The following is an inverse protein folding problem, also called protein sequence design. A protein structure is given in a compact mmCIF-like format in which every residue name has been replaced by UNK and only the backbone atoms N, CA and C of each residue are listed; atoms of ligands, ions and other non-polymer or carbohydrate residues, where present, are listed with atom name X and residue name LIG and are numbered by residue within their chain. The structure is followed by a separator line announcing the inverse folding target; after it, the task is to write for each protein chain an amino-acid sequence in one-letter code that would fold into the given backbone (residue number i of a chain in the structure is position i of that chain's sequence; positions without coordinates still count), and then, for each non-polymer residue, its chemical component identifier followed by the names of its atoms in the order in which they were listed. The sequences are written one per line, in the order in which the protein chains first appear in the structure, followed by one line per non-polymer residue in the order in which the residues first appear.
data_IF_662677105041
#
_entry.id   IF_662677105041
#
_cell.length_a   1.000
_cell.length_b   1.000
_cell.length_c   1.000
_cell.angle_alpha   90.00
_cell.angle_beta   90.00
_cell.angle_gamma   90.00
#
_symmetry.space_group_name_H-M   'P 1'
#
loop_
_entity.id
_entity.type
_entity.pdbx_description
1 polymer ?
#
# COMPACT_ATOMS: atom_id res chain seq x y z
N UNK A 1 22.14 -10.24 23.23
CA UNK A 1 20.87 -10.92 23.11
C UNK A 1 19.49 -10.10 23.57
N UNK A 2 19.68 -8.83 24.48
CA UNK A 2 18.68 -7.48 24.35
C UNK A 2 18.49 -6.71 23.08
N UNK A 3 19.02 -6.58 22.16
CA UNK A 3 19.69 -5.70 20.71
C UNK A 3 19.15 -6.38 20.01
N UNK A 4 19.07 -7.56 19.61
CA UNK A 4 18.78 -8.83 18.61
C UNK A 4 17.06 -8.96 18.45
N UNK A 5 16.94 -9.22 20.30
CA UNK A 5 15.32 -9.60 20.49
C UNK A 5 14.64 -7.98 20.39
N UNK A 6 15.08 -6.63 20.00
CA UNK A 6 14.19 -5.25 20.14
C UNK A 6 14.50 -5.14 18.61
N UNK A 7 15.70 -5.88 18.02
CA UNK A 7 15.55 -5.55 16.28
C UNK A 7 14.19 -6.93 15.63
N UNK A 8 14.09 -7.77 16.29
CA UNK A 8 13.29 -8.58 15.39
C UNK A 8 11.42 -8.36 16.52
N UNK A 9 11.31 -7.14 17.72
CA UNK A 9 10.28 -6.70 17.91
C UNK A 9 9.58 -5.73 16.76
N UNK A 10 11.17 -4.93 16.20
CA UNK A 10 10.27 -3.94 15.53
C UNK A 10 10.04 -4.20 14.35
N UNK A 11 10.64 -5.61 13.96
CA UNK A 11 10.77 -5.76 12.58
C UNK A 11 9.05 -6.70 12.53
N UNK A 12 9.00 -7.40 13.63
CA UNK A 12 7.13 -7.53 13.89
C UNK A 12 6.05 -6.83 14.59
N UNK A 13 6.18 -5.67 14.80
CA UNK A 13 5.52 -4.30 14.52
C UNK A 13 5.83 -3.84 13.01
N UNK A 14 6.31 -4.08 12.41
CA UNK A 14 6.21 -3.45 10.91
C UNK A 14 5.46 -4.55 10.82
N UNK A 15 5.22 -5.68 10.39
CA UNK A 15 4.68 -6.53 10.36
C UNK A 15 2.97 -6.20 10.32
N UNK A 16 2.82 -5.05 11.26
CA UNK A 16 1.23 -5.11 11.58
C UNK A 16 0.72 -3.56 10.60
N UNK A 17 1.58 -2.97 10.08
CA UNK A 17 1.56 -1.58 9.52
C UNK A 17 0.42 -1.53 8.42
N UNK A 18 0.26 -2.72 7.82
CA UNK A 18 -0.90 -2.44 6.80
C UNK A 18 -1.97 -3.60 7.26
N UNK A 19 -2.75 -3.63 8.16
CA UNK A 19 -3.73 -4.33 9.12
C UNK A 19 -4.94 -4.39 7.99
N UNK A 20 -5.50 -3.15 7.65
CA UNK A 20 -6.25 -2.42 7.55
C UNK A 20 -6.55 -3.07 6.19
N UNK A 21 -5.39 -3.53 5.46
CA UNK A 21 -5.83 -3.73 3.70
C UNK A 21 -6.72 -5.40 3.86
N UNK A 22 -7.30 -5.92 4.88
CA UNK A 22 -7.84 -7.10 5.03
C UNK A 22 -9.50 -6.81 4.50
N UNK A 23 -9.69 -4.98 4.86
CA UNK A 23 -11.08 -5.02 4.43
C UNK A 23 -10.99 -4.94 2.80
N UNK A 24 -10.36 -4.62 1.83
CA UNK A 24 -11.05 -5.33 0.84
C UNK A 24 -11.42 -6.76 0.09
N UNK A 25 -11.12 -7.59 1.17
CA UNK A 25 -11.30 -9.49 1.06
C UNK A 25 -12.97 -9.27 1.36
N UNK A 26 -12.89 -8.85 2.66
CA UNK A 26 -14.76 -8.81 2.93
C UNK A 26 -15.48 -7.88 2.19
N UNK A 27 -15.37 -7.12 1.39
CA UNK A 27 -15.98 -5.85 0.28
C UNK A 27 -17.29 -6.50 -0.18
N UNK A 28 -17.37 -7.42 -0.86
CA UNK A 28 -18.30 -8.55 -1.88
C UNK A 28 -19.51 -8.66 -0.50
N UNK A 29 -19.23 -9.45 0.50
CA UNK A 29 -19.44 -9.85 1.05
C UNK A 29 -20.06 -8.37 2.01
N UNK A 30 -19.98 -7.52 2.21
CA UNK A 30 -20.52 -6.35 3.33
C UNK A 30 -21.32 -5.67 1.92
N UNK A 31 -20.98 -5.43 0.79
CA UNK A 31 -21.84 -4.83 -0.27
C UNK A 31 -23.17 -5.54 -0.20
N UNK A 32 -23.17 -6.91 -0.10
CA UNK A 32 -24.53 -8.01 -0.17
C UNK A 32 -25.22 -7.83 1.17
N UNK A 33 -24.58 -7.55 2.10
CA UNK A 33 -25.48 -6.92 3.36
C UNK A 33 -26.09 -5.57 3.89
N UNK A 34 -25.66 -4.65 2.92
CA UNK A 34 -25.65 -3.40 2.64
C UNK A 34 -26.12 -2.63 1.45
N UNK A 35 -27.51 -3.18 0.59
CA UNK A 35 -27.45 -3.35 -0.31
C UNK A 35 -27.90 -1.74 -0.63
N UNK A 36 -27.30 -1.15 -2.27
CA UNK A 36 -27.60 0.52 -2.41
C UNK A 36 -27.05 1.40 -1.28
N UNK A 37 -25.87 0.80 -0.73
CA UNK A 37 -24.92 1.94 0.02
C UNK A 37 -23.56 1.78 -0.56
N UNK A 38 -23.35 1.16 -1.59
CA UNK A 38 -22.15 1.01 -2.30
C UNK A 38 -21.25 1.98 -2.33
N UNK A 39 -21.66 3.49 -2.46
CA UNK A 39 -21.08 4.56 -2.63
C UNK A 39 -20.13 5.04 -0.62
N UNK A 40 -21.19 4.31 0.37
CA UNK A 40 -20.49 4.78 1.54
C UNK A 40 -19.50 3.29 1.89
N UNK A 41 -19.97 2.39 1.41
CA UNK A 41 -19.48 0.67 1.52
C UNK A 41 -17.84 0.57 1.24
N UNK A 42 -17.99 1.29 0.37
CA UNK A 42 -16.24 1.25 -0.26
C UNK A 42 -15.65 2.40 0.41
N UNK A 43 -15.82 3.07 1.31
CA UNK A 43 -14.88 4.37 1.96
C UNK A 43 -14.55 2.64 3.23
N UNK A 44 -14.90 1.85 3.37
CA UNK A 44 -14.54 0.75 4.93
C UNK A 44 -12.95 0.62 3.98
N UNK A 45 -12.70 -0.01 2.81
CA UNK A 45 -11.38 -0.76 1.85
C UNK A 45 -10.42 0.81 2.03
N UNK A 46 -10.81 2.02 1.00
CA UNK A 46 -10.66 3.45 0.91
C UNK A 46 -9.97 4.30 1.69
N UNK A 47 -10.77 4.46 2.75
CA UNK A 47 -10.85 5.71 3.84
C UNK A 47 -9.86 5.07 4.63
N UNK A 48 -8.99 3.81 5.18
CA UNK A 48 -8.10 4.01 5.83
C UNK A 48 -6.71 4.30 5.70
N UNK A 49 -6.64 4.18 4.10
CA UNK A 49 -4.96 4.73 3.50
C UNK A 49 -5.21 6.31 3.44
N UNK A 50 -6.44 7.10 3.43
CA UNK A 50 -6.39 8.21 3.82
C UNK A 50 -5.63 8.39 5.23
N UNK A 51 -6.57 8.08 6.00
CA UNK A 51 -6.34 7.93 7.02
C UNK A 51 -4.64 7.71 7.66
N UNK A 52 -4.10 6.78 6.44
CA UNK A 52 -2.56 6.11 6.97
C UNK A 52 -1.90 7.37 6.65
N UNK A 53 -2.15 8.18 5.13
CA UNK A 53 -1.35 9.42 4.26
C UNK A 53 -1.34 10.52 5.98
N UNK A 54 -2.53 10.29 6.66
CA UNK A 54 -2.58 11.90 7.51
C UNK A 54 -1.59 11.67 8.99
N UNK A 55 -1.92 10.39 9.63
CA UNK A 55 -1.35 10.20 10.41
C UNK A 55 0.62 9.56 10.08
N UNK A 56 0.84 9.49 9.18
CA UNK A 56 2.29 9.69 8.47
C UNK A 56 2.71 10.75 8.78
N UNK A 57 2.00 11.82 8.04
CA UNK A 57 2.54 13.66 8.12
C UNK A 57 2.34 13.96 10.16
N UNK A 58 1.14 13.18 10.46
CA UNK A 58 1.23 13.92 11.90
C UNK A 58 2.56 12.74 12.45
N UNK A 59 2.93 12.08 12.64
CA UNK A 59 3.72 11.36 13.25
C UNK A 59 5.07 11.59 13.33
N UNK A 60 5.39 12.85 12.44
CA UNK A 60 6.43 13.61 12.41
C UNK A 60 6.37 14.55 13.73
N UNK A 61 5.28 14.76 13.60
CA UNK A 61 5.58 15.77 14.77
C UNK A 61 5.09 15.00 16.24
N UNK A 62 4.47 13.70 16.21
CA UNK A 62 4.43 13.07 16.73
C UNK A 62 5.52 12.43 17.75
N UNK A 63 6.38 12.22 16.99
CA UNK A 63 7.87 11.31 16.99
C UNK A 63 8.64 12.40 17.50
N UNK A 64 8.95 13.80 17.29
CA UNK A 64 9.46 14.61 17.88
C UNK A 64 9.26 14.64 19.58
N UNK A 65 7.93 14.87 20.09
CA UNK A 65 7.31 15.24 20.93
C UNK A 65 6.85 13.81 21.95
N UNK A 66 6.38 13.21 21.75
CA UNK A 66 6.04 11.83 22.90
C UNK A 66 7.45 10.40 21.95
N UNK A 67 7.56 9.61 23.19
CA UNK A 67 8.00 8.59 23.38
C UNK A 67 7.52 7.75 22.23
N UNK A 68 7.96 7.01 20.89
CA UNK A 68 7.93 6.44 20.07
C UNK A 68 7.16 4.94 20.34
N UNK A 69 8.00 3.92 21.55
CA UNK A 69 7.13 2.69 22.02
C UNK A 69 5.91 3.10 22.53
N UNK A 70 5.74 4.22 23.38
CA UNK A 70 3.94 4.75 23.45
C UNK A 70 3.21 4.55 22.34
N UNK A 71 3.64 5.62 21.41
CA UNK A 71 2.98 5.87 19.99
C UNK A 71 2.24 4.91 19.41
N UNK A 72 3.47 3.47 19.09
CA UNK A 72 3.61 2.52 18.38
C UNK A 72 2.47 1.68 19.35
N UNK A 73 2.72 1.26 20.44
CA UNK A 73 1.74 1.19 21.32
C UNK A 73 -0.07 1.44 21.02
N UNK A 74 -0.14 2.46 21.10
CA UNK A 74 -1.58 3.43 21.23
C UNK A 74 -2.18 3.29 19.80
N UNK A 75 -1.57 3.33 19.07
CA UNK A 75 -1.89 3.13 17.21
C UNK A 75 -2.61 1.56 17.27
N UNK A 76 -1.54 0.27 17.58
CA UNK A 76 -1.56 -0.75 17.28
C UNK A 76 -3.67 -1.05 18.10
N UNK A 77 -3.29 -0.49 19.43
CA UNK A 77 -4.27 -1.17 20.29
C UNK A 77 -5.72 -0.55 19.49
N UNK A 78 -5.53 1.13 19.17
CA UNK A 78 -6.22 1.44 18.38
C UNK A 78 -7.11 1.11 17.38
N UNK A 79 -6.60 0.17 16.63
CA UNK A 79 -6.54 -0.69 15.56
C UNK A 79 -7.56 -1.99 16.10
N UNK A 80 -7.07 -2.71 16.41
CA UNK A 80 -7.08 -3.44 17.25
C UNK A 80 -8.60 -3.35 18.05
N UNK A 81 -8.65 -2.52 19.13
CA UNK A 81 -10.48 -2.30 19.38
C UNK A 81 -11.36 -1.80 18.13
N UNK A 82 -10.57 -0.84 17.56
CA UNK A 82 -12.10 -0.29 16.30
C UNK A 82 -12.21 -1.83 15.38
N UNK A 83 -11.28 -2.78 14.94
CA UNK A 83 -11.27 -4.48 14.67
C UNK A 83 -12.44 -5.25 15.55
N UNK A 84 -12.55 -5.09 16.86
CA UNK A 84 -12.93 -6.06 17.66
C UNK A 84 -14.65 -5.25 17.30
N UNK A 85 -14.61 -4.09 17.91
CA UNK A 85 -15.64 -3.42 18.14
C UNK A 85 -16.46 -4.17 16.58
N UNK A 86 -16.20 -3.81 15.14
CA UNK A 86 -17.00 -4.34 14.14
C UNK A 86 -17.08 -5.85 13.96
N UNK A 87 -16.48 -6.40 14.77
CA UNK A 87 -16.33 -8.05 14.70
C UNK A 87 -17.47 -8.61 16.25
N UNK A 88 -17.58 -7.80 17.04
CA UNK A 88 -19.01 -8.14 17.33
C UNK A 88 -20.05 -7.22 18.29
N UNK A 89 -20.23 -6.02 17.41
CA UNK A 89 -21.43 -5.27 17.29
C UNK A 89 -21.48 -4.39 16.30
N UNK A 90 -23.28 -4.85 16.35
CA UNK A 90 -23.77 -4.05 14.99
C UNK A 90 -23.68 -2.70 15.08
N UNK A 91 -23.28 -2.34 13.81
CA UNK A 91 -22.88 -1.43 13.29
C UNK A 91 -23.48 -1.17 12.30
N UNK A 92 -23.69 0.55 12.14
CA UNK A 92 -24.10 0.69 10.75
C UNK A 92 -23.36 1.12 10.14
N UNK A 93 -23.34 0.81 8.31
CA UNK A 93 -22.54 1.18 7.69
C UNK A 93 -21.39 2.74 7.80
N UNK A 94 -21.67 3.63 8.10
CA UNK A 94 -20.80 4.90 8.89
C UNK A 94 -20.20 4.48 9.90
N UNK A 95 -20.46 3.67 10.60
CA UNK A 95 -20.10 3.25 12.42
C UNK A 95 -18.52 2.24 11.43
N UNK A 96 -18.83 1.02 10.72
CA UNK A 96 -17.97 0.56 9.78
C UNK A 96 -16.94 1.02 9.44
N UNK A 97 -17.34 2.13 8.81
CA UNK A 97 -15.82 2.93 8.04
C UNK A 97 -15.70 4.22 9.23
N UNK A 98 -16.16 4.46 9.73
CA UNK A 98 -14.90 4.88 10.84
C UNK A 98 -14.32 4.51 11.87
N UNK A 99 -14.67 2.73 12.29
CA UNK A 99 -13.84 2.29 12.58
C UNK A 99 -12.84 1.30 11.64
N UNK A 100 -12.81 1.46 10.68
CA UNK A 100 -12.32 0.78 9.29
C UNK A 100 -10.88 1.57 9.48
N UNK A 101 -11.56 3.22 9.26
CA UNK A 101 -10.25 4.03 8.91
C UNK A 101 -9.24 4.61 10.06
N UNK A 102 -9.77 4.58 11.47
CA UNK A 102 -8.87 3.98 12.87
C UNK A 102 -8.04 3.15 12.63
N UNK A 103 -7.98 1.82 11.71
CA UNK A 103 -7.40 1.17 11.76
C UNK A 103 -5.76 1.48 10.31
N UNK A 104 -6.11 2.36 10.24
CA UNK A 104 -5.41 3.11 8.85
C UNK A 104 -4.18 3.70 9.82
N UNK A 105 -4.10 4.08 11.15
CA UNK A 105 -2.83 4.49 11.73
C UNK A 105 -2.01 3.93 11.92
N UNK A 106 -1.93 3.18 12.75
CA UNK A 106 -0.77 2.20 12.34
C UNK A 106 -0.05 2.53 11.39
N UNK A 107 -0.40 2.39 10.19
CA UNK A 107 0.38 2.65 8.72
C UNK A 107 0.94 3.79 8.46
N UNK A 108 0.52 4.76 9.31
CA UNK A 108 1.20 6.31 9.27
C UNK A 108 2.48 5.93 10.43
N UNK A 109 1.68 5.76 12.35
CA UNK A 109 2.65 5.92 13.00
C UNK A 109 3.99 5.01 12.93
N UNK A 110 3.02 3.50 13.14
CA UNK A 110 4.53 2.40 13.17
C UNK A 110 5.22 2.33 11.80
N UNK A 111 5.17 2.27 10.78
CA UNK A 111 6.32 2.70 9.65
C UNK A 111 7.20 3.62 9.86
N UNK A 112 6.29 5.29 10.10
CA UNK A 112 7.44 5.80 10.22
C UNK A 112 8.44 5.97 11.88
N UNK A 113 7.73 5.59 13.21
CA UNK A 113 8.39 4.90 14.16
C UNK A 113 9.34 3.75 13.80
N UNK A 114 9.14 2.81 13.25
CA UNK A 114 10.51 1.75 12.66
C UNK A 114 11.26 2.25 12.08
N UNK A 115 10.49 3.00 10.96
CA UNK A 115 12.04 3.51 10.40
C UNK A 115 12.95 4.23 10.64
N UNK A 116 12.64 5.53 11.60
CA UNK A 116 13.33 5.81 11.99
C UNK A 116 14.25 4.93 13.63
N UNK A 117 13.45 3.66 13.36
CA UNK A 117 14.15 3.31 14.97
C UNK A 117 15.63 2.38 14.35
N UNK A 118 15.11 1.41 13.32
CA UNK A 118 15.64 0.10 12.73
C UNK A 118 16.98 0.42 12.48
N UNK A 119 17.72 2.00 12.19
CA UNK A 119 18.97 2.16 11.67
C UNK A 119 19.61 2.31 12.78
N UNK A 120 19.04 3.13 14.26
CA UNK A 120 19.78 2.92 15.21
C UNK A 120 19.96 1.99 16.15
N UNK A 121 19.23 0.93 15.80
CA UNK A 121 19.30 -0.52 16.71
C UNK A 121 20.15 -1.71 15.78
N UNK A 122 20.15 -1.66 14.51
CA UNK A 122 20.94 -2.96 13.67
C UNK A 122 21.98 -2.76 13.99
N UNK A 123 22.80 -3.68 14.06
CA UNK A 123 24.21 -4.07 13.94
C UNK A 123 24.57 -3.38 12.56
N UNK A 124 25.69 -3.32 13.06
CA UNK A 124 26.62 -3.09 11.48
C UNK A 124 26.56 -3.46 10.60
N UNK A 125 26.73 -4.89 10.07
CA UNK A 125 26.70 -5.99 9.44
C UNK A 125 25.23 -5.87 8.32
N UNK A 126 24.31 -5.72 9.69
CA UNK A 126 22.61 -5.38 8.53
C UNK A 126 22.34 -4.23 8.72
N UNK A 127 23.19 -3.12 8.84
CA UNK A 127 22.82 -1.13 8.51
C UNK A 127 22.14 -1.20 6.98
N UNK A 128 22.88 -1.81 5.95
CA UNK A 128 22.14 -1.48 4.45
C UNK A 128 21.17 -2.43 4.42
N UNK A 129 21.01 -3.53 5.46
CA UNK A 129 20.09 -4.74 4.84
C UNK A 129 18.49 -4.32 5.69
N UNK A 130 18.87 -3.53 6.77
CA UNK A 130 17.55 -3.44 7.22
C UNK A 130 16.39 -2.73 7.02
N UNK A 131 16.39 -1.66 6.25
CA UNK A 131 15.40 -1.39 5.69
C UNK A 131 14.70 -2.24 4.66
N UNK A 132 15.41 -3.39 4.32
CA UNK A 132 14.71 -4.60 2.96
C UNK A 132 14.34 -5.22 4.14
N UNK A 133 14.59 -5.63 5.01
CA UNK A 133 14.10 -6.48 5.71
C UNK A 133 12.50 -5.37 6.77
N UNK A 134 12.80 -4.69 6.89
CA UNK A 134 11.85 -3.50 7.07
C UNK A 134 9.91 -3.89 6.23
N UNK A 135 10.35 -3.80 4.78
CA UNK A 135 9.39 -3.60 3.32
C UNK A 135 9.05 -4.95 3.55
N UNK A 136 9.90 -5.97 3.29
CA UNK A 136 10.13 -7.54 3.45
C UNK A 136 9.05 -7.97 4.89
N UNK A 137 8.58 -7.25 6.12
CA UNK A 137 8.28 -7.42 7.35
C UNK A 137 6.45 -7.06 6.90
N UNK A 138 6.45 -5.51 6.02
CA UNK A 138 5.52 -4.87 5.89
C UNK A 138 4.71 -5.95 4.95
N UNK A 139 5.30 -6.33 3.71
CA UNK A 139 4.55 -7.46 2.63
C UNK A 139 4.02 -8.65 3.56
N UNK A 140 4.74 -9.43 3.94
CA UNK A 140 4.82 -10.38 5.24
C UNK A 140 3.60 -10.35 5.88
N UNK A 141 3.37 -9.47 6.73
CA UNK A 141 2.02 -8.84 6.96
C UNK A 141 0.93 -8.99 7.02
N UNK A 142 1.13 -7.90 5.30
CA UNK A 142 -0.21 -7.88 4.01
C UNK A 142 -0.60 -9.52 3.68
N UNK A 143 0.38 -10.17 3.44
CA UNK A 143 -0.04 -11.64 2.90
C UNK A 143 -0.67 -12.08 4.61
N UNK A 144 -0.42 -12.58 5.42
CA UNK A 144 -1.03 -13.17 6.54
C UNK A 144 -2.46 -12.60 6.72
N UNK A 145 -2.53 -10.78 6.68
CA UNK A 145 -3.59 -10.84 6.85
C UNK A 145 -4.92 -11.08 6.11
N UNK A 146 -4.11 -11.14 4.85
CA UNK A 146 -5.79 -11.99 3.85
C UNK A 146 -5.57 -13.20 4.00
N UNK A 147 -4.94 -14.14 4.17
CA UNK A 147 -5.37 -15.38 4.77
C UNK A 147 -6.12 -15.47 5.60
N UNK A 148 -5.49 -14.87 6.73
CA UNK A 148 -6.55 -15.01 7.87
C UNK A 148 -8.13 -14.65 8.07
N UNK A 149 -8.06 -13.31 7.18
CA UNK A 149 -9.33 -12.84 6.87
C UNK A 149 -9.93 -13.78 6.33
N UNK A 150 -9.34 -14.11 5.17
CA UNK A 150 -10.76 -14.84 4.26
C UNK A 150 -11.16 -16.41 5.07
N UNK A 151 -10.10 -16.78 5.89
CA UNK A 151 -10.46 -17.78 6.85
C UNK A 151 -11.54 -17.56 7.83
N UNK A 152 -11.33 -16.50 8.83
CA UNK A 152 -12.63 -15.95 9.74
C UNK A 152 -13.54 -15.75 8.98
N UNK A 153 -13.67 -14.83 8.27
CA UNK A 153 -14.93 -14.74 7.11
C UNK A 153 -15.62 -15.74 5.91
N UNK A 154 -14.97 -17.06 6.15
CA UNK A 154 -15.85 -17.75 5.53
C UNK A 154 -17.07 -18.02 5.59
N UNK A 155 -18.32 -18.44 4.75
CA UNK A 155 -19.52 -18.79 4.47
C UNK A 155 -20.40 -17.09 5.00
N UNK A 156 -19.66 -15.77 4.45
CA UNK A 156 -20.46 -14.55 4.38
C UNK A 156 -19.96 -14.39 5.47
N UNK A 157 -19.36 -14.49 6.50
CA UNK A 157 -19.22 -14.09 7.92
C UNK A 157 -18.43 -12.92 7.39
N UNK A 158 -18.65 -11.36 6.85
CA UNK A 158 -17.86 -10.60 6.67
C UNK A 158 -17.58 -10.01 8.35
N UNK A 159 -18.19 -9.85 9.50
CA UNK A 159 -17.88 -9.14 10.42
C UNK A 159 -16.70 -10.33 11.53
N UNK A 160 -16.91 -11.41 10.70
CA UNK A 160 -16.22 -12.68 11.47
C UNK A 160 -14.24 -12.34 10.76
N UNK A 161 -14.27 -11.76 9.15
CA UNK A 161 -13.15 -10.99 9.09
C UNK A 161 -12.33 -10.03 9.66
N UNK A 162 -12.78 -9.52 10.54
CA UNK A 162 -12.53 -8.28 11.58
C UNK A 162 -11.86 -8.77 12.71
N UNK A 163 -11.93 -9.83 12.78
CA UNK A 163 -11.17 -10.84 13.87
C UNK A 163 -9.83 -10.91 13.53
N UNK A 164 -9.80 -10.79 12.84
CA UNK A 164 -8.31 -10.66 11.99
C UNK A 164 -7.15 -9.95 12.91
N UNK A 165 -7.67 -8.89 13.58
CA UNK A 165 -6.85 -8.34 14.37
C UNK A 165 -6.22 -8.80 15.58
N UNK A 166 -7.01 -9.92 15.90
CA UNK A 166 -5.97 -10.73 17.11
C UNK A 166 -5.00 -11.04 16.85
N UNK A 167 -4.11 -11.18 15.49
CA UNK A 167 -3.22 -11.42 15.03
C UNK A 167 -2.02 -10.13 15.78
N UNK A 168 -2.39 -9.16 15.72
CA UNK A 168 -1.70 -7.99 16.14
C UNK A 168 -1.71 -8.00 18.25
N UNK A 169 -2.61 -8.88 17.91
CA UNK A 169 -2.12 -8.79 20.10
C UNK A 169 -0.83 -9.42 20.78
N UNK A 170 -0.24 -10.50 19.79
CA UNK A 170 0.59 -10.99 20.54
C UNK A 170 2.01 -9.87 20.10
N UNK A 171 1.61 -9.32 19.05
CA UNK A 171 2.93 -8.40 18.73
C UNK A 171 3.00 -7.20 19.84
N UNK A 172 1.41 -6.46 19.94
CA UNK A 172 1.40 -5.59 21.12
C UNK A 172 2.25 -5.94 22.59
N UNK A 173 2.21 -7.35 22.89
CA UNK A 173 2.58 -7.87 23.79
C UNK A 173 4.32 -7.53 23.78
N UNK A 174 4.66 -7.82 22.78
CA UNK A 174 5.81 -8.23 22.54
C UNK A 174 7.02 -6.72 22.46
N UNK A 175 5.55 -5.70 21.66
CA UNK A 175 6.25 -4.24 21.54
C UNK A 175 6.28 -3.79 23.00
N UNK A 176 5.26 -4.08 23.47
CA UNK A 176 5.01 -3.57 25.66
C UNK A 176 6.72 -4.26 26.20
N UNK A 177 7.24 -4.89 25.87
CA UNK A 177 8.09 -5.73 26.84
C UNK A 177 9.59 -5.24 26.10
N UNK A 178 9.62 -5.60 24.49
CA UNK A 178 11.11 -5.46 24.19
C UNK A 178 10.73 -4.25 22.63
N UNK A 179 10.50 -3.73 23.02
CA UNK A 179 10.48 -2.31 21.93
C UNK A 179 11.48 -1.63 22.11
N UNK A 180 12.13 -0.94 21.92
CA UNK A 180 13.47 -0.24 22.55
C UNK A 180 12.81 1.31 22.82
N UNK A 181 13.43 1.14 24.24
CA UNK A 181 12.91 3.03 24.41
C UNK A 181 14.11 3.86 24.39
N UNK A 182 13.90 4.55 22.90
CA UNK A 182 14.88 5.43 22.60
C UNK A 182 14.22 7.18 23.04
N UNK A 183 15.12 7.66 23.48
CA UNK A 183 14.92 8.97 24.48
C UNK A 183 14.52 10.09 23.10
N UNK A 184 13.50 10.71 23.13
CA UNK A 184 13.42 11.76 22.29
C UNK A 184 14.55 12.74 22.16
N UNK A 185 15.91 12.88 22.66
CA UNK A 185 16.47 14.00 22.55
C UNK A 185 17.86 13.07 22.00
N UNK A 186 17.78 12.18 21.54
CA UNK A 186 18.64 11.57 20.69
C UNK A 186 19.13 11.64 18.97
N UNK A 187 18.12 12.25 18.72
CA UNK A 187 17.73 12.97 17.38
C UNK A 187 18.96 13.99 17.37
N UNK A 188 20.28 13.78 17.18
CA UNK A 188 21.34 14.66 16.76
C UNK A 188 20.23 14.46 15.12
N UNK A 189 19.78 15.93 14.84
CA UNK A 189 19.34 16.47 13.81
C UNK A 189 20.00 16.31 12.58
N UNK A 190 19.97 15.57 11.44
CA UNK A 190 20.66 14.90 10.71
C UNK A 190 21.20 16.66 10.06
N UNK A 191 22.38 16.72 9.97
CA UNK A 191 23.05 18.04 9.32
C UNK A 191 22.34 18.41 7.90
N UNK A 192 21.86 17.17 7.24
CA UNK A 192 21.22 17.70 6.08
C UNK A 192 19.96 18.05 6.44
N UNK A 193 19.15 17.83 7.29
CA UNK A 193 18.05 18.57 6.90
C UNK A 193 18.02 19.65 7.59
N UNK A 194 18.93 20.13 8.46
CA UNK A 194 19.54 21.72 8.56
C UNK A 194 19.43 22.73 7.46
N UNK A 195 20.64 22.17 6.68
CA UNK A 195 20.79 22.47 5.38
C UNK A 195 19.52 22.37 4.49
N UNK A 196 19.00 21.46 4.56
CA UNK A 196 17.62 21.25 3.64
C UNK A 196 16.46 22.32 3.77
N UNK A 197 16.21 22.97 5.22
CA UNK A 197 15.65 23.49 5.46
C UNK A 197 15.77 24.89 4.76
N UNK A 198 16.93 25.60 4.56
CA UNK A 198 17.15 26.88 4.32
C UNK A 198 17.44 26.39 2.50
N UNK A 199 17.65 25.14 1.72
CA UNK A 199 17.35 25.47 0.34
C UNK A 199 16.15 25.37 -0.79
N UNK A 200 16.11 26.59 -1.57
CA UNK A 200 14.67 26.64 -1.82
C UNK A 200 14.18 25.62 -2.98
N UNK A 201 13.33 25.14 -3.16
CA UNK A 201 13.08 24.30 -3.68
C UNK A 201 13.13 24.77 -5.45
N UNK A 202 13.74 23.96 -6.06
CA UNK A 202 14.16 24.58 -7.54
C UNK A 202 12.91 24.02 -8.29
N UNK A 203 12.40 24.52 -9.81
CA UNK A 203 11.60 24.14 -10.54
C UNK A 203 12.26 22.80 -11.08
N UNK A 204 10.97 21.92 -10.80
CA UNK A 204 11.05 20.34 -10.84
C UNK A 204 11.39 20.28 -12.30
N UNK A 205 11.84 19.59 -12.88
CA UNK A 205 12.35 19.48 -14.16
C UNK A 205 10.81 18.76 -14.95
N UNK A 206 10.63 18.73 -16.09
CA UNK A 206 9.28 18.26 -16.10
C UNK A 206 8.97 16.85 -16.56
N UNK A 207 9.61 15.72 -17.24
CA UNK A 207 9.95 14.69 -16.80
C UNK A 207 9.40 14.18 -15.05
N UNK A 208 10.22 14.65 -14.18
CA UNK A 208 9.39 14.42 -12.76
C UNK A 208 7.85 14.79 -12.48
N UNK A 209 7.90 15.65 -12.97
CA UNK A 209 6.47 15.91 -13.24
C UNK A 209 5.37 15.12 -13.68
N UNK A 210 6.19 15.02 -15.07
CA UNK A 210 5.16 13.46 -15.69
C UNK A 210 5.29 12.40 -15.26
N UNK A 211 6.46 12.27 -14.30
CA UNK A 211 6.61 10.76 -13.35
C UNK A 211 5.53 10.74 -12.25
N UNK A 212 5.18 11.73 -11.46
CA UNK A 212 4.41 12.05 -10.64
C UNK A 212 2.84 12.23 -10.79
N UNK A 213 2.52 12.70 -12.29
CA UNK A 213 1.39 13.03 -12.55
C UNK A 213 0.72 11.16 -12.91
N UNK A 214 1.82 10.97 -13.80
CA UNK A 214 1.57 9.04 -14.04
C UNK A 214 1.63 8.21 -12.69
N UNK A 215 2.23 8.80 -11.74
CA UNK A 215 2.09 8.04 -10.54
C UNK A 215 0.43 8.36 -9.99
N UNK A 216 0.20 9.49 -10.01
CA UNK A 216 -0.98 9.73 -9.25
C UNK A 216 -2.25 9.23 -9.88
N UNK A 217 -2.39 9.10 -10.86
CA UNK A 217 -3.28 9.24 -12.01
C UNK A 217 -3.36 6.89 -12.21
N UNK A 218 -1.76 6.85 -12.28
CA UNK A 218 -1.55 4.93 -11.80
C UNK A 218 -2.41 4.53 -10.75
N UNK A 219 -2.29 4.93 -9.80
CA UNK A 219 -2.96 5.31 -7.92
C UNK A 219 -4.22 4.89 -7.79
N UNK A 220 -5.29 5.79 -9.05
CA UNK A 220 -6.34 5.60 -8.98
C UNK A 220 -6.88 4.65 -10.06
N UNK A 221 -6.72 4.54 -11.19
CA UNK A 221 -6.93 3.11 -12.02
C UNK A 221 -6.39 1.82 -11.31
N UNK A 222 -5.04 1.33 -11.41
CA UNK A 222 -4.82 -0.03 -10.77
C UNK A 222 -5.28 -0.38 -9.93
N UNK A 223 -5.53 0.25 -8.91
CA UNK A 223 -6.32 -0.13 -7.07
C UNK A 223 -7.79 -0.37 -7.87
N UNK A 224 -8.32 -0.66 -9.15
CA UNK A 224 -9.52 -0.78 -9.69
C UNK A 224 -9.63 -2.73 -9.41
N UNK A 225 -8.45 -3.59 -9.80
CA UNK A 225 -8.26 -4.51 -8.87
C UNK A 225 -8.85 -4.94 -7.41
N UNK A 226 -8.33 -4.27 -7.03
CA UNK A 226 -7.84 -4.66 -5.44
C UNK A 226 -9.30 -3.88 -4.81
N UNK A 227 -9.95 -3.33 -5.13
CA UNK A 227 -11.78 -2.62 -4.49
C UNK A 227 -12.80 -3.86 -5.48
N UNK A 228 -12.25 -3.91 -6.22
CA UNK A 228 -13.42 -4.85 -7.04
C UNK A 228 -13.55 -6.12 -7.61
N UNK A 229 -12.29 -6.73 -6.53
CA UNK A 229 -12.05 -8.15 -7.41
C UNK A 229 -12.99 -8.96 -6.11
N UNK A 230 -13.02 -8.66 -5.08
CA UNK A 230 -14.55 -9.59 -4.08
C UNK A 230 -15.25 -9.20 -4.43
N UNK A 231 -16.00 -8.07 -4.70
CA UNK A 231 -17.53 -8.12 -5.17
C UNK A 231 -17.59 -8.79 -6.66
N UNK A 232 -16.80 -8.89 -7.53
CA UNK A 232 -16.52 -10.07 -8.52
C UNK A 232 -16.33 -10.60 -8.65
N UNK A 233 -15.94 -11.86 -7.81
CA UNK A 233 -15.34 -12.91 -7.60
C UNK A 233 -17.02 -13.61 -6.73
N UNK A 234 -17.02 -13.08 -5.67
CA UNK A 234 -18.11 -13.56 -5.19
C UNK A 234 -19.28 -13.62 -5.60
N UNK A 235 -19.94 -12.36 -5.83
CA UNK A 235 -21.41 -11.62 -6.61
C UNK A 235 -21.68 -11.70 -7.71
N UNK A 236 -20.49 -11.13 -8.50
CA UNK A 236 -20.39 -11.12 -10.15
C UNK A 236 -20.24 -12.54 -10.79
N UNK A 237 -19.46 -13.13 -10.77
CA UNK A 237 -18.87 -14.39 -11.13
C UNK A 237 -19.42 -15.36 -10.48
N UNK A 238 -19.73 -15.54 -9.46
CA UNK A 238 -19.68 -16.32 -8.29
C UNK A 238 -18.67 -17.55 -8.59
N UNK A 239 -17.34 -17.29 -8.55
CA UNK A 239 -16.40 -18.56 -8.62
C UNK A 239 -15.85 -19.00 -7.22
N UNK A 240 -16.07 -18.23 -6.17
CA UNK A 240 -16.50 -19.00 -4.49
C UNK A 240 -16.49 -17.52 -3.77
N UNK A 241 -15.84 -18.45 -2.32
CA UNK A 241 -16.42 -17.50 -1.16
C UNK A 241 -14.83 -16.16 -1.27
N UNK A 242 -15.48 -15.56 0.01
CA UNK A 242 -14.20 -14.79 0.77
C UNK A 242 -13.03 -15.70 1.12
N UNK A 243 -12.84 -16.65 1.17
CA UNK A 243 -11.45 -17.78 1.10
C UNK A 243 -10.65 -17.68 0.32
N UNK A 244 -11.76 -17.95 -0.98
CA UNK A 244 -10.84 -17.77 -2.41
C UNK A 244 -9.96 -16.21 -2.49
N UNK A 245 -10.77 -15.07 -2.45
CA UNK A 245 -10.72 -13.97 -2.18
C UNK A 245 -9.11 -13.78 -1.56
N UNK A 246 -9.29 -14.03 -0.24
CA UNK A 246 -8.64 -14.26 1.08
C UNK A 246 -6.82 -14.69 0.24
N UNK A 247 -6.95 -16.13 -0.25
CA UNK A 247 -6.17 -16.44 -1.15
C UNK A 247 -5.61 -15.74 -2.58
N UNK A 248 -6.41 -15.15 -3.28
CA UNK A 248 -6.22 -14.44 -4.32
C UNK A 248 -5.12 -13.05 -4.02
N UNK A 249 -5.63 -12.40 -2.96
CA UNK A 249 -5.02 -11.44 -2.40
C UNK A 249 -3.96 -11.21 -1.48
N UNK A 250 -3.85 -12.54 -1.11
CA UNK A 250 -2.42 -13.14 -0.66
C UNK A 250 -1.70 -13.52 -1.33
N UNK A 251 -1.86 -14.05 -2.47
CA UNK A 251 -0.89 -14.45 -3.40
C UNK A 251 -0.22 -13.07 -4.16
N UNK A 252 -1.30 -12.11 -4.17
CA UNK A 252 -0.66 -10.88 -4.77
C UNK A 252 0.16 -10.40 -4.15
N UNK A 253 -0.05 -9.99 -2.97
CA UNK A 253 0.68 -9.65 -1.72
C UNK A 253 2.24 -10.67 -2.00
N UNK A 254 1.99 -11.46 -1.40
CA UNK A 254 3.40 -12.16 -1.51
C UNK A 254 4.11 -11.84 -2.78
N UNK A 255 3.69 -12.09 -4.03
CA UNK A 255 4.31 -11.67 -4.98
C UNK A 255 5.18 -10.72 -5.16
N UNK A 256 4.51 -9.48 -4.25
CA UNK A 256 5.45 -7.83 -4.28
C UNK A 256 6.56 -7.52 -3.86
N UNK A 257 7.07 -8.68 -2.93
CA UNK A 257 8.39 -9.10 -2.97
C UNK A 257 9.15 -9.10 -3.86
N UNK A 258 9.14 -10.26 -4.75
CA UNK A 258 9.22 -10.54 -6.06
C UNK A 258 9.34 -9.41 -7.24
N UNK A 259 8.29 -8.80 -6.72
CA UNK A 259 8.41 -7.32 -8.31
C UNK A 259 9.59 -6.29 -7.77
N UNK A 260 9.60 -5.53 -6.07
CA UNK A 260 10.58 -5.15 -5.99
C UNK A 260 11.83 -5.29 -5.93
N UNK A 261 12.13 -6.58 -5.89
CA UNK A 261 13.65 -7.31 -5.69
C UNK A 261 13.88 -7.50 -7.03
N UNK A 262 13.40 -7.73 -8.32
CA UNK A 262 13.55 -8.11 -9.89
C UNK A 262 13.67 -6.44 -10.57
N UNK A 263 13.06 -5.04 -9.61
CA UNK A 263 13.21 -4.51 -10.32
C UNK A 263 14.74 -3.34 -11.11
N UNK A 264 15.72 -4.16 -10.24
CA UNK A 264 17.11 -3.66 -10.93
C UNK A 264 17.90 -4.61 -11.87
N UNK A 265 17.06 -5.66 -12.15
CA UNK A 265 17.33 -6.74 -13.36
C UNK A 265 16.24 -6.08 -14.89
N UNK A 266 14.95 -5.65 -14.23
CA UNK A 266 13.97 -5.01 -15.38
C UNK A 266 14.33 -4.38 -15.75
N UNK A 267 14.72 -3.16 -15.15
CA UNK A 267 15.32 -1.49 -15.31
C UNK A 267 16.52 -2.03 -16.28
N UNK A 268 17.34 -3.04 -16.24
CA UNK A 268 18.89 -3.22 -17.32
C UNK A 268 18.14 -3.83 -17.90
N UNK A 269 17.23 -4.95 -18.43
CA UNK A 269 16.77 -5.41 -19.78
C UNK A 269 15.88 -4.86 -20.58
N UNK A 270 14.87 -3.67 -20.17
CA UNK A 270 14.01 -3.09 -20.72
C UNK A 270 14.34 -1.41 -20.85
N UNK A 271 15.27 -0.80 -20.19
CA UNK A 271 15.74 0.57 -20.00
C UNK A 271 14.71 1.31 -19.96
N UNK A 272 14.25 2.27 -21.05
CA UNK A 272 13.05 3.23 -21.11
C UNK A 272 11.85 2.74 -21.66
N UNK A 273 11.90 1.25 -21.61
CA UNK A 273 10.59 0.97 -21.96
C UNK A 273 9.72 0.31 -20.52
N UNK A 274 10.89 0.14 -19.61
CA UNK A 274 10.66 -0.26 -17.99
C UNK A 274 9.26 -0.40 -17.16
N UNK A 275 9.25 1.20 -17.42
CA UNK A 275 8.00 1.66 -16.81
C UNK A 275 6.39 1.21 -17.72
N UNK A 276 6.70 1.70 -19.02
CA UNK A 276 5.57 1.35 -19.83
C UNK A 276 5.37 -0.25 -19.72
N UNK A 277 6.15 -1.05 -19.56
CA UNK A 277 6.00 -2.43 -19.86
C UNK A 277 5.40 -2.85 -18.37
N UNK A 278 6.00 -2.62 -17.26
CA UNK A 278 5.49 -2.53 -15.92
C UNK A 278 4.09 -2.73 -16.28
N UNK A 279 3.50 -1.69 -16.20
CA UNK A 279 2.30 -0.60 -16.13
C UNK A 279 1.04 -1.72 -17.18
N UNK A 280 1.80 -2.12 -18.79
CA UNK A 280 1.13 -2.67 -19.45
C UNK A 280 0.68 -4.31 -19.10
N UNK A 281 2.10 -5.29 -18.19
CA UNK A 281 1.42 -6.07 -17.75
C UNK A 281 0.75 -6.02 -16.41
N UNK A 282 1.22 -4.82 -15.81
CA UNK A 282 -0.60 -4.98 -14.60
C UNK A 282 -1.91 -5.24 -15.69
N UNK A 283 -1.89 -3.88 -16.17
CA UNK A 283 -3.23 -4.02 -16.79
C UNK A 283 -3.56 -4.83 -17.71
N UNK A 284 -2.87 -5.67 -18.52
CA UNK A 284 -3.86 -6.65 -19.46
C UNK A 284 -3.60 -8.34 -18.41
N UNK A 285 -3.02 -7.78 -17.25
CA UNK A 285 -3.09 -9.50 -16.51
C UNK A 285 -4.58 -9.31 -15.57
N UNK A 286 -4.62 -7.83 -15.41
CA UNK A 286 -6.53 -7.40 -14.43
C UNK A 286 -7.41 -7.93 -15.71
N UNK A 287 -7.30 -7.40 -16.71
CA UNK A 287 -8.46 -7.35 -17.68
C UNK A 287 -8.79 -8.42 -18.08
N UNK A 288 -7.63 -9.93 -18.02
CA UNK A 288 -8.14 -11.03 -18.40
C UNK A 288 -9.49 -11.87 -18.04
N UNK A 289 -9.59 -11.49 -16.14
CA UNK A 289 -10.75 -12.14 -15.64
C UNK A 289 -12.21 -11.50 -16.00
N UNK A 290 -11.54 -9.94 -16.82
CA UNK A 290 -12.99 -9.17 -16.95
C UNK A 290 -13.85 -10.03 -18.06
N UNK A 291 -12.68 -10.58 -19.16
CA UNK A 291 -13.49 -11.42 -19.80
C UNK A 291 -13.58 -12.84 -20.02
N UNK A 292 -12.67 -13.36 -19.49
CA UNK A 292 -12.88 -14.70 -18.76
C UNK A 292 -12.97 -14.86 -17.32
N UNK A 293 -13.93 -15.13 -16.74
CA UNK A 293 -14.07 -15.03 -15.41
C UNK A 293 -13.67 -16.60 -14.56
N UNK A 294 -12.61 -17.18 -14.36
CA UNK A 294 -12.08 -18.08 -14.14
C UNK A 294 -11.56 -17.87 -12.67
N UNK A 295 -11.70 -19.07 -12.10
CA UNK A 295 -10.15 -18.86 -10.79
C UNK A 295 -8.77 -18.52 -11.14
N UNK A 296 -8.46 -19.36 -12.25
CA UNK A 296 -6.89 -19.14 -12.78
C UNK A 296 -6.82 -18.02 -13.23
N UNK A 297 -7.77 -16.94 -14.12
CA UNK A 297 -7.67 -15.84 -14.55
C UNK A 297 -7.45 -14.84 -13.46
N UNK A 298 -7.92 -14.87 -12.34
CA UNK A 298 -8.05 -14.61 -10.62
C UNK A 298 -6.57 -14.37 -10.39
N UNK A 299 -6.24 -15.54 -10.02
CA UNK A 299 -4.85 -16.03 -9.59
C UNK A 299 -3.31 -15.15 -10.67
N UNK A 300 -3.88 -15.27 -12.25
CA UNK A 300 -3.08 -14.72 -12.93
C UNK A 300 -3.03 -13.14 -12.89
N UNK A 301 -4.11 -12.41 -12.85
CA UNK A 301 -4.83 -10.64 -12.25
C UNK A 301 -4.20 -10.57 -11.32
N UNK A 302 -3.73 -11.25 -10.24
CA UNK A 302 -3.46 -11.15 -8.57
C UNK A 302 -1.81 -10.77 -9.24
N UNK A 303 -1.49 -11.81 -9.86
CA UNK A 303 0.52 -11.80 -9.83
C UNK A 303 0.72 -11.34 -10.80
N UNK A 304 0.10 -10.78 -12.14
CA UNK A 304 0.30 -9.52 -12.85
C UNK A 304 0.29 -8.37 -12.96
N UNK A 305 -1.01 -7.77 -12.22
CA UNK A 305 -0.88 -6.82 -11.27
C UNK A 305 0.22 -6.31 -10.67
N UNK A 306 0.51 -7.06 -9.47
CA UNK A 306 1.08 -6.58 -8.33
C UNK A 306 2.44 -6.63 -8.79
N UNK A 307 3.21 -7.94 -9.87
CA UNK A 307 4.15 -7.61 -10.19
C UNK A 307 4.51 -6.01 -11.12
N UNK A 308 3.56 -6.35 -12.22
CA UNK A 308 3.70 -4.81 -12.81
C UNK A 308 3.74 -3.80 -12.07
N UNK A 309 2.53 -3.50 -11.02
CA UNK A 309 2.69 -1.72 -9.94
C UNK A 309 3.99 -2.04 -9.07
N UNK A 310 4.49 -3.13 -8.90
CA UNK A 310 5.64 -2.71 -7.94
C UNK A 310 6.88 -2.41 -8.28
N UNK A 311 7.10 -2.94 -9.72
CA UNK A 311 8.20 -3.17 -10.70
C UNK A 311 8.07 -1.76 -11.18
N UNK A 312 6.64 -0.73 -11.46
CA UNK A 312 6.30 0.37 -12.06
C UNK A 312 6.69 1.32 -10.83
N UNK A 313 6.33 1.37 -9.88
CA UNK A 313 6.40 1.95 -8.44
C UNK A 313 7.97 2.14 -8.31
N UNK A 314 8.64 1.15 -7.90
CA UNK A 314 10.27 1.18 -7.77
C UNK A 314 11.18 1.60 -8.66
N UNK A 315 10.31 1.76 -10.31
CA UNK A 315 11.13 2.34 -11.45
C UNK A 315 11.06 3.69 -11.32
N UNK A 316 9.68 4.32 -11.13
CA UNK A 316 9.71 5.68 -10.97
C UNK A 316 10.38 5.87 -9.11
N UNK A 317 10.22 5.36 -8.52
CA UNK A 317 10.98 5.74 -7.45
C UNK A 317 12.81 6.26 -7.60
N UNK A 318 13.12 5.34 -8.92
CA UNK A 318 14.93 5.22 -8.85
C UNK A 318 14.73 6.13 -9.74
N UNK A 319 13.86 6.57 -10.68
CA UNK A 319 14.09 7.33 -11.90
C UNK A 319 13.68 9.22 -10.94
N UNK A 320 13.03 9.18 -10.16
CA UNK A 320 13.49 10.07 -9.67
C UNK A 320 14.56 10.36 -8.72
N UNK A 321 15.06 9.43 -7.98
CA UNK A 321 15.99 9.23 -6.92
C UNK A 321 17.30 9.50 -7.85
N UNK A 322 17.61 8.84 -8.71
CA UNK A 322 18.85 9.35 -9.69
C UNK A 322 18.52 10.88 -10.78
N UNK A 323 17.69 11.73 -10.69
CA UNK A 323 17.60 12.71 -11.71
C UNK A 323 16.66 13.91 -11.01
N UNK A 324 16.72 13.87 -9.19
CA UNK A 324 16.63 14.98 -8.36
C UNK A 324 17.14 14.92 -6.91
N UNK A 325 17.73 16.04 -6.39
CA UNK A 325 18.76 16.67 -5.65
C UNK A 325 18.05 17.38 -4.29
N UNK A 326 18.52 17.14 -3.32
CA UNK A 326 18.17 18.19 -2.44
C UNK A 326 16.75 17.79 -2.15
N UNK A 327 16.34 19.00 -1.64
CA UNK A 327 14.95 19.46 -1.26
C UNK A 327 13.69 19.07 -2.72
N UNK A 328 14.31 18.76 -3.59
CA UNK A 328 13.29 18.29 -4.60
C UNK A 328 12.89 16.79 -4.55
N UNK A 329 14.20 16.28 -4.45
CA UNK A 329 13.96 14.79 -3.97
C UNK A 329 13.29 14.31 -2.57
N UNK A 330 13.48 15.13 -1.89
CA UNK A 330 12.37 15.35 -0.45
C UNK A 330 11.46 15.39 -1.02
N UNK A 331 10.57 16.46 -1.92
CA UNK A 331 9.37 16.65 -2.02
C UNK A 331 8.52 16.08 -2.98
N UNK A 332 9.52 15.39 -4.09
CA UNK A 332 8.73 14.13 -5.34
C UNK A 332 8.23 13.16 -3.98
N UNK A 333 9.43 12.64 -3.28
CA UNK A 333 9.19 11.38 -2.37
C UNK A 333 7.94 11.45 -1.62
N UNK A 334 7.30 12.96 -0.80
CA UNK A 334 6.85 13.06 -0.07
C UNK A 334 5.10 13.08 -0.70
N UNK A 335 5.36 13.72 -1.75
CA UNK A 335 3.96 13.39 -3.29
C UNK A 335 3.83 12.23 -3.60
N UNK A 336 4.84 11.23 -3.47
CA UNK A 336 4.81 9.95 -4.02
C UNK A 336 3.66 9.21 -2.76
N UNK A 337 4.28 9.30 -0.98
CA UNK A 337 3.25 8.89 -0.36
C UNK A 337 1.81 9.14 -0.31
N UNK A 338 1.56 10.93 -0.50
CA UNK A 338 0.13 11.21 -0.72
C UNK A 338 -0.43 11.13 -1.61
N UNK A 339 0.10 10.90 -3.18
CA UNK A 339 -0.78 9.99 -3.84
C UNK A 339 -0.90 8.94 -4.25
N UNK A 340 0.08 7.87 -2.87
CA UNK A 340 -0.78 6.71 -2.92
C UNK A 340 -1.78 5.95 -1.88
N UNK A 341 -1.84 7.36 -1.23
CA UNK A 341 -3.43 6.94 -0.35
C UNK A 341 -4.24 8.14 -0.95
N UNK A 342 -4.30 8.79 -1.63
CA UNK A 342 -5.46 9.83 -2.38
C UNK A 342 -5.84 8.74 -3.82
N UNK A 343 -4.57 8.23 -4.13
CA UNK A 343 -5.61 7.54 -5.49
C UNK A 343 -5.80 6.50 -5.02
N UNK A 344 -5.68 5.85 -4.06
CA UNK A 344 -6.94 4.39 -3.37
C UNK A 344 -8.09 5.20 -3.03
N UNK A 345 -8.16 6.07 -2.39
CA UNK A 345 -9.71 6.99 -2.25
C UNK A 345 -10.21 7.41 -3.28
N UNK A 346 -9.47 8.07 -4.04
CA UNK A 346 -10.01 8.30 -5.48
C UNK A 346 -10.61 7.42 -6.25
N UNK A 347 -9.86 6.23 -6.31
CA UNK A 347 -10.35 5.23 -7.09
C UNK A 347 -11.67 4.30 -7.04
N UNK A 348 -11.84 4.65 -5.39
CA UNK A 348 -13.55 4.11 -5.37
C UNK A 348 -14.79 5.06 -5.82
N UNK A 349 -14.44 5.83 -6.56
CA UNK A 349 -15.16 7.55 -7.15
C UNK A 349 -15.00 7.06 -8.22
N UNK A 350 -14.06 7.69 -9.23
CA UNK A 350 -13.53 7.71 -9.85
C UNK A 350 -13.72 6.34 -11.20
N UNK A 351 -13.62 5.40 -10.61
CA UNK A 351 -13.38 4.32 -11.71
C UNK A 351 -15.02 3.95 -11.76
N UNK A 352 -15.85 3.91 -10.55
CA UNK A 352 -17.27 3.29 -10.90
C UNK A 352 -18.19 4.99 -11.59
N UNK A 353 -17.92 5.56 -11.42
CA UNK A 353 -17.80 7.10 -12.34
C UNK A 353 -17.72 7.22 -13.23
N UNK A 354 -16.58 6.84 -14.42
CA UNK A 354 -16.55 6.25 -15.51
C UNK A 354 -17.25 4.88 -15.99
N UNK A 355 -16.97 3.89 -14.97
CA UNK A 355 -17.77 2.55 -15.06
C UNK A 355 -19.03 2.65 -15.37
N UNK A 356 -19.85 3.43 -14.70
CA UNK A 356 -21.00 3.77 -15.25
C UNK A 356 -21.82 4.45 -16.26
N UNK A 357 -20.86 4.80 -17.49
CA UNK A 357 -21.11 4.55 -18.66
C UNK A 357 -21.76 3.73 -19.33
N UNK A 358 -20.84 2.63 -18.73
CA UNK A 358 -20.75 1.32 -19.40
C UNK A 358 -21.34 0.27 -18.84
N UNK A 359 -21.94 0.56 -17.51
CA UNK A 359 -22.66 -0.16 -16.68
C UNK A 359 -22.26 -0.53 -15.41
N UNK A 360 -23.38 -0.82 -14.23
CA UNK A 360 -22.91 -0.61 -13.21
C UNK A 360 -22.56 -2.05 -12.43
N UNK A 361 -21.00 -2.29 -12.46
CA UNK A 361 -20.62 -3.98 -11.94
C UNK A 361 -19.33 -3.98 -11.67
N UNK A 362 -18.83 -4.30 -11.23
CA UNK A 362 -17.65 -4.92 -10.66
C UNK A 362 -16.44 -5.28 -11.46
N UNK A 363 -17.25 -5.73 -12.67
CA UNK A 363 -16.45 -6.32 -13.94
C UNK A 363 -16.05 -4.97 -14.71
N UNK A 364 -17.11 -3.97 -14.93
CA UNK A 364 -17.18 -2.66 -15.44
C UNK A 364 -15.94 -2.17 -14.37
N UNK A 365 -16.30 -2.14 -13.41
CA UNK A 365 -15.14 -1.87 -12.88
C UNK A 365 -13.57 -1.63 -12.56
N UNK A 366 -13.01 -3.17 -13.14
CA UNK A 366 -11.97 -3.74 -12.92
C UNK A 366 -11.68 -3.23 -14.81
N UNK A 367 -12.77 -3.28 -15.30
CA UNK A 367 -12.20 -3.12 -16.89
C UNK A 367 -11.82 -1.79 -17.30
N UNK A 368 -12.41 -0.69 -16.33
CA UNK A 368 -12.66 0.88 -16.76
C UNK A 368 -10.41 0.72 -15.96
N UNK A 369 -10.43 -0.08 -15.07
CA UNK A 369 -8.98 0.12 -14.30
C UNK A 369 -8.35 -0.60 -15.33
N UNK A 370 -7.86 -1.77 -15.71
CA UNK A 370 -7.38 -2.21 -16.50
C UNK A 370 -7.02 -1.66 -17.42
N UNK A 371 -7.78 -1.06 -18.24
CA UNK A 371 -7.73 -0.20 -19.50
C UNK A 371 -7.06 1.12 -19.49
N UNK A 372 -7.42 1.88 -18.57
CA UNK A 372 -6.71 2.85 -18.24
C UNK A 372 -5.63 2.60 -17.98
N UNK A 373 -4.85 1.86 -16.88
CA UNK A 373 -4.09 0.85 -16.53
C UNK A 373 -2.90 1.01 -17.87
N UNK A 374 -3.27 0.27 -19.24
CA UNK A 374 -2.58 -0.10 -20.30
C UNK A 374 -2.55 1.29 -20.75
N UNK A 375 -3.64 1.96 -21.19
CA UNK A 375 -3.59 3.38 -21.82
C UNK A 375 -2.21 4.41 -20.85
N UNK A 376 -2.41 4.51 -20.03
CA UNK A 376 -1.01 5.35 -19.29
C UNK A 376 0.19 4.49 -19.24
N UNK A 377 0.41 3.18 -19.21
CA UNK A 377 1.59 2.64 -20.01
C UNK A 377 2.29 3.01 -21.00
N UNK A 378 1.25 2.92 -21.95
CA UNK A 378 1.56 3.37 -23.44
C UNK A 378 1.98 4.95 -23.70
N UNK A 379 1.19 5.30 -22.87
CA UNK A 379 1.53 7.17 -22.76
C UNK A 379 2.95 7.63 -22.21
N UNK A 380 2.97 6.66 -21.00
CA UNK A 380 4.29 6.73 -20.62
C UNK A 380 5.65 6.03 -21.35
N UNK A 381 5.28 5.72 -21.97
CA UNK A 381 6.47 5.56 -23.31
C UNK A 381 7.37 6.73 -24.09
N UNK A 382 6.27 7.47 -24.65
CA UNK A 382 6.49 8.59 -25.41
C UNK A 382 7.90 9.81 -24.64
N UNK A 383 7.60 9.78 -23.35
CA UNK A 383 8.23 11.05 -22.73
C UNK A 383 9.63 9.94 -21.85
N UNK A 384 9.11 8.61 -21.33
CA UNK A 384 10.31 7.85 -20.70
C UNK A 384 11.42 7.37 -21.72
N UNK A 385 10.96 7.60 -22.73
CA UNK A 385 12.26 6.72 -23.95
C UNK A 385 13.11 7.99 -23.81
N UNK A 386 12.45 9.57 -23.68
CA UNK A 386 13.67 10.93 -23.40
C UNK A 386 13.98 10.87 -22.06
N UNK A 387 13.24 10.87 -21.37
CA UNK A 387 13.90 10.72 -19.50
C UNK A 387 14.65 9.56 -19.46
N UNK A 388 14.53 8.36 -19.81
CA UNK A 388 15.84 7.57 -19.54
C UNK A 388 16.71 7.68 -20.09
N UNK A 389 17.14 8.45 -21.08
CA UNK A 389 18.66 8.92 -21.59
C UNK A 389 19.33 10.10 -20.95
N UNK A 390 18.33 10.84 -20.19
CA UNK A 390 18.69 12.19 -19.78
C UNK A 390 18.97 11.94 -18.34
N UNK A 391 17.76 10.79 -17.55
CA UNK A 391 18.88 10.75 -16.11
C UNK A 391 19.63 9.88 -16.04
N UNK A 392 19.80 8.74 -16.79
CA UNK A 392 20.78 7.98 -16.81
C UNK A 392 22.28 8.64 -17.45
N UNK A 393 21.97 9.92 -18.08
CA UNK A 393 24.00 10.90 -18.81
C UNK A 393 24.23 11.74 -17.47
N UNK A 394 22.98 12.27 -16.93
CA UNK A 394 22.96 13.27 -15.62
C UNK A 394 23.70 11.95 -14.27
N UNK A 395 23.60 11.08 -14.19
CA UNK A 395 23.99 9.83 -13.23
C UNK A 395 25.64 9.63 -13.46
N UNK A 396 25.92 9.65 -14.80
CA UNK A 396 27.74 9.78 -14.63
C UNK A 396 28.33 10.66 -14.96
N UNK A 397 27.45 12.20 -14.81
CA UNK A 397 28.12 13.09 -14.36
C UNK A 397 28.52 12.71 -12.37
#
# INVERSE_FOLDING_TARGET
MKKAMSLIVVLLASFTVYIYSFTTIVLGDIYTAFPGQDSVTVLIASLPAVVMMISAFASAFLLAKFNRKILVIISMVIAVAAGLVVAYVELPVAGIVACSALMGIPAGVVAAANASVLPLIAPDSLKDKVMGFHQAALMLGQTLFALVCGFFARGGNWAGGFKTVYVIIPVIILVILFYPNIPVETEAKPKEETELKNEKVGRMPTYAILLLVTYLVGCIFWNGWYLNNSDFIINEAQLGDTTLVGGVNSLCTAVSMIGCAAVSFWMKAFKGWSLPLALLLGGVCTFLPTVIPTIPCCYIAAIGCQLGIMIAISALQTYLGLGLKGKNLTTAMSFLQAFEGSGVFLCGYVVPFIAGAFGESARHNMMVGAVATIIIGLATYTFMRRGHKQVFAEAKQ
#
